data_IF_783938426166
#
_entry.id   IF_783938426166
#
_cell.length_a   1.000
_cell.length_b   1.000
_cell.length_c   1.000
_cell.angle_alpha   90.00
_cell.angle_beta   90.00
_cell.angle_gamma   90.00
#
_symmetry.space_group_name_H-M   'P 1'
#
loop_
_entity.id
_entity.type
_entity.pdbx_description
1 polymer ?
#
# COMPACT_ATOMS: atom_id res chain seq x y z
N UNK A 1 -67.67 31.98 10.69
CA UNK A 1 -67.87 31.08 10.45
C UNK A 1 -67.31 29.86 10.74
N UNK A 2 -67.52 28.97 11.65
CA UNK A 2 -67.33 27.71 12.23
C UNK A 2 -66.52 26.55 11.63
N UNK A 3 -65.34 26.33 11.48
CA UNK A 3 -64.86 25.47 11.10
C UNK A 3 -64.05 24.01 12.13
N UNK A 4 -65.08 23.14 11.89
CA UNK A 4 -65.07 21.80 13.23
C UNK A 4 -63.34 21.61 13.08
N UNK A 5 -63.29 20.97 13.99
CA UNK A 5 -62.27 19.94 14.36
C UNK A 5 -62.56 18.49 14.49
N UNK A 6 -62.16 18.07 13.28
CA UNK A 6 -62.12 16.14 13.12
C UNK A 6 -60.98 15.81 13.98
N UNK A 7 -61.25 15.29 15.24
CA UNK A 7 -60.42 14.37 16.30
C UNK A 7 -60.83 12.89 15.80
N UNK A 8 -59.34 12.74 14.98
CA UNK A 8 -59.33 11.34 14.28
C UNK A 8 -58.95 10.55 16.03
N UNK A 9 -59.49 9.49 16.29
CA UNK A 9 -59.11 8.65 17.35
C UNK A 9 -57.88 8.05 16.89
N UNK A 10 -57.20 8.00 17.73
CA UNK A 10 -55.81 7.09 17.73
C UNK A 10 -55.56 5.63 18.32
N UNK A 11 -56.30 4.53 17.21
CA UNK A 11 -56.65 3.48 18.52
C UNK A 11 -55.04 2.67 18.57
N UNK A 12 -54.96 3.26 20.02
CA UNK A 12 -53.85 2.36 20.73
C UNK A 12 -54.28 0.72 20.25
N UNK A 13 -53.33 0.47 19.38
CA UNK A 13 -52.95 -0.94 18.87
C UNK A 13 -52.22 -1.31 20.23
N UNK A 14 -52.67 -2.25 21.50
CA UNK A 14 -52.29 -3.23 22.43
C UNK A 14 -51.46 -4.13 21.37
N UNK A 15 -49.55 -3.59 21.59
CA UNK A 15 -48.86 -4.17 21.40
C UNK A 15 -49.15 -5.60 22.02
N UNK A 16 -49.19 -6.68 21.37
CA UNK A 16 -48.83 -8.16 22.28
C UNK A 16 -47.92 -8.20 22.93
N UNK A 17 -47.73 -8.33 24.58
CA UNK A 17 -46.40 -8.58 25.17
C UNK A 17 -45.55 -9.69 24.50
N UNK A 18 -45.06 -9.70 23.65
CA UNK A 18 -44.53 -10.73 23.84
C UNK A 18 -43.44 -11.21 24.76
N UNK A 19 -44.40 -12.79 25.57
CA UNK A 19 -43.45 -13.49 26.70
C UNK A 19 -41.84 -12.97 26.96
N UNK A 20 -41.45 -12.90 27.74
CA UNK A 20 -39.90 -12.96 28.22
C UNK A 20 -38.60 -14.11 27.45
N UNK A 21 -38.49 -13.64 26.28
CA UNK A 21 -37.76 -14.94 26.05
C UNK A 21 -36.77 -15.14 27.01
N UNK A 22 -36.67 -16.35 27.16
CA UNK A 22 -35.33 -16.90 28.11
C UNK A 22 -34.26 -16.50 27.82
N UNK A 23 -33.23 -15.98 28.41
CA UNK A 23 -31.60 -15.13 28.03
C UNK A 23 -30.99 -16.82 27.90
N UNK A 24 -31.31 -17.90 28.02
CA UNK A 24 -30.14 -18.49 27.75
C UNK A 24 -30.27 -18.95 26.27
N UNK A 25 -31.86 -19.12 25.88
CA UNK A 25 -32.02 -19.75 24.19
C UNK A 25 -31.87 -18.37 23.04
N UNK A 26 -31.63 -17.23 24.02
CA UNK A 26 -31.55 -16.14 23.11
C UNK A 26 -29.55 -16.34 23.06
N UNK A 27 -28.91 -16.81 24.04
CA UNK A 27 -27.48 -16.71 23.97
C UNK A 27 -26.84 -18.05 23.11
N UNK A 28 -27.90 -18.80 23.33
CA UNK A 28 -27.67 -20.47 22.20
C UNK A 28 -28.21 -19.84 20.86
N UNK A 29 -28.56 -19.05 20.51
CA UNK A 29 -29.49 -18.43 19.14
C UNK A 29 -28.20 -17.68 18.36
N UNK A 30 -27.47 -16.49 19.57
CA UNK A 30 -26.22 -16.15 19.25
C UNK A 30 -25.11 -16.90 19.07
N UNK A 31 -25.38 -17.50 19.40
CA UNK A 31 -23.87 -18.22 19.42
C UNK A 31 -23.79 -19.21 18.03
N UNK A 32 -25.15 -19.46 17.73
CA UNK A 32 -25.55 -20.66 16.70
C UNK A 32 -25.34 -19.71 15.08
N UNK A 33 -25.73 -18.60 15.47
CA UNK A 33 -25.31 -17.69 14.41
C UNK A 33 -24.07 -17.09 14.24
N UNK A 34 -23.22 -16.90 15.72
CA UNK A 34 -21.93 -16.89 15.04
C UNK A 34 -21.34 -17.65 14.29
N UNK A 35 -21.29 -18.73 14.98
CA UNK A 35 -20.58 -19.79 13.79
C UNK A 35 -20.91 -20.23 12.51
N UNK A 36 -22.47 -19.57 12.64
CA UNK A 36 -22.56 -19.65 10.86
C UNK A 36 -21.53 -18.78 10.29
N UNK A 37 -21.77 -17.38 10.49
CA UNK A 37 -21.29 -16.32 9.80
C UNK A 37 -19.40 -16.76 9.87
N UNK A 38 -18.89 -17.30 10.68
CA UNK A 38 -17.58 -17.81 10.66
C UNK A 38 -16.71 -18.79 9.59
N UNK A 39 -17.84 -19.83 9.89
CA UNK A 39 -17.82 -20.71 8.75
C UNK A 39 -17.97 -20.06 7.23
N UNK A 40 -18.97 -19.41 7.29
CA UNK A 40 -19.20 -18.54 5.91
C UNK A 40 -17.75 -17.51 5.71
N UNK A 41 -17.25 -17.18 6.45
CA UNK A 41 -16.26 -15.94 5.95
C UNK A 41 -14.89 -17.02 6.01
N UNK A 42 -14.92 -18.31 6.51
CA UNK A 42 -13.76 -19.27 6.59
C UNK A 42 -13.94 -19.63 5.15
N UNK A 43 -14.98 -20.07 4.58
CA UNK A 43 -14.94 -20.55 3.13
C UNK A 43 -14.92 -19.55 2.11
N UNK A 44 -15.35 -18.18 2.42
CA UNK A 44 -15.27 -17.47 1.37
C UNK A 44 -13.53 -17.12 1.29
N UNK A 45 -12.90 -17.13 2.90
CA UNK A 45 -11.07 -16.90 2.71
C UNK A 45 -10.42 -17.88 1.62
N UNK A 46 -11.32 -19.38 2.20
CA UNK A 46 -10.20 -20.25 1.02
C UNK A 46 -10.66 -20.21 -0.39
N UNK A 47 -11.92 -19.81 -0.54
CA UNK A 47 -12.30 -19.82 -2.00
C UNK A 47 -11.06 -18.78 -2.70
N UNK A 48 -10.87 -17.30 -2.24
CA UNK A 48 -10.27 -15.96 -2.39
C UNK A 48 -8.65 -16.72 -2.49
N UNK A 49 -7.78 -17.48 -1.64
CA UNK A 49 -6.30 -18.43 -1.76
C UNK A 49 -6.50 -19.26 -3.02
N UNK A 50 -7.67 -19.61 -2.82
CA UNK A 50 -8.05 -20.45 -4.15
C UNK A 50 -7.73 -19.88 -6.18
N UNK A 51 -8.41 -18.68 -5.94
CA UNK A 51 -8.50 -17.67 -6.86
C UNK A 51 -7.03 -16.78 -6.73
N UNK A 52 -6.55 -16.97 -5.52
CA UNK A 52 -5.62 -15.84 -5.89
C UNK A 52 -3.99 -16.68 -6.81
N UNK A 53 -3.87 -17.95 -5.97
CA UNK A 53 -3.23 -19.08 -6.41
C UNK A 53 -3.43 -19.74 -8.08
N UNK A 54 -4.84 -19.09 -8.60
CA UNK A 54 -5.08 -19.36 -10.23
C UNK A 54 -4.93 -18.42 -10.95
N UNK A 55 -4.68 -17.30 -10.64
CA UNK A 55 -4.29 -15.88 -11.32
C UNK A 55 -2.78 -15.84 -11.03
N UNK A 56 -1.73 -16.68 -10.13
CA UNK A 56 -0.70 -16.00 -10.07
C UNK A 56 0.62 -17.50 -11.18
N UNK A 57 -0.71 -18.47 -11.19
CA UNK A 57 -0.22 -19.32 -12.52
C UNK A 57 -0.61 -19.12 -13.76
N UNK A 58 -1.96 -17.90 -13.79
CA UNK A 58 -1.56 -17.42 -15.28
C UNK A 58 -0.78 -16.52 -15.79
N UNK A 59 -0.51 -15.36 -14.26
CA UNK A 59 0.31 -14.56 -14.46
C UNK A 59 1.82 -15.70 -14.98
N UNK A 60 1.96 -16.36 -14.48
CA UNK A 60 3.53 -16.97 -14.59
C UNK A 60 3.59 -17.58 -16.17
N UNK A 61 2.25 -18.32 -16.73
CA UNK A 61 2.49 -18.94 -18.09
C UNK A 61 2.60 -17.57 -19.06
N UNK A 62 1.71 -16.25 -18.79
CA UNK A 62 1.71 -15.12 -19.74
C UNK A 62 2.91 -14.85 -19.93
N UNK A 63 3.98 -14.56 -18.51
CA UNK A 63 5.23 -14.27 -18.32
C UNK A 63 5.97 -14.81 -19.77
N UNK A 64 5.65 -16.20 -19.20
CA UNK A 64 6.56 -17.42 -20.27
C UNK A 64 6.41 -17.16 -21.33
N UNK A 65 5.04 -17.09 -21.67
CA UNK A 65 5.19 -17.15 -23.21
C UNK A 65 5.34 -15.55 -23.86
N UNK A 66 5.30 -14.61 -23.29
CA UNK A 66 5.79 -13.50 -23.94
C UNK A 66 7.60 -13.58 -23.45
N UNK A 67 8.12 -14.50 -22.69
CA UNK A 67 9.49 -14.28 -23.14
C UNK A 67 9.63 -15.29 -23.90
N UNK A 68 9.03 -15.98 -24.47
CA UNK A 68 9.14 -17.19 -25.52
C UNK A 68 9.08 -16.48 -26.58
N UNK A 69 8.14 -15.55 -27.02
CA UNK A 69 7.46 -14.58 -27.95
C UNK A 69 8.75 -13.20 -28.68
N UNK A 70 9.12 -13.25 -27.19
CA UNK A 70 10.52 -12.00 -27.48
C UNK A 70 11.47 -13.28 -28.45
N UNK A 71 12.03 -14.26 -27.84
CA UNK A 71 12.98 -14.95 -27.90
C UNK A 71 12.48 -14.94 -29.62
N UNK A 72 11.40 -15.73 -30.17
CA UNK A 72 11.10 -16.18 -31.83
C UNK A 72 11.26 -14.84 -32.58
N UNK A 73 10.57 -13.28 -32.39
CA UNK A 73 10.87 -12.38 -32.34
C UNK A 73 11.78 -11.50 -32.72
N UNK A 74 12.80 -12.00 -32.07
CA UNK A 74 14.18 -11.74 -32.47
C UNK A 74 15.27 -12.73 -33.66
N UNK A 75 14.19 -13.46 -34.15
CA UNK A 75 14.79 -14.06 -35.48
C UNK A 75 14.06 -13.36 -36.51
N UNK A 76 14.86 -12.55 -37.07
CA UNK A 76 14.39 -11.60 -37.85
C UNK A 76 15.65 -12.06 -38.93
N UNK A 77 15.34 -11.98 -40.35
CA UNK A 77 15.16 -13.03 -40.95
C UNK A 77 16.06 -14.42 -41.75
N UNK A 78 15.45 -15.23 -42.27
CA UNK A 78 16.29 -16.11 -43.42
C UNK A 78 17.23 -15.79 -44.21
N UNK A 79 18.43 -15.72 -43.79
CA UNK A 79 20.02 -14.93 -44.19
C UNK A 79 20.34 -16.53 -44.70
N UNK A 80 19.41 -17.65 -45.48
CA UNK A 80 20.28 -18.81 -46.27
C UNK A 80 20.97 -18.88 -47.22
N UNK A 81 21.32 -17.73 -47.40
CA UNK A 81 22.40 -17.75 -49.07
C UNK A 81 23.32 -16.62 -48.19
N UNK A 82 24.26 -16.04 -47.37
CA UNK A 82 25.61 -15.43 -47.44
C UNK A 82 26.04 -16.37 -46.73
N UNK A 83 27.44 -16.52 -46.91
CA UNK A 83 28.71 -17.27 -45.91
C UNK A 83 29.15 -16.35 -45.27
N UNK A 84 28.60 -16.79 -43.85
CA UNK A 84 29.29 -16.86 -42.55
C UNK A 84 30.46 -15.99 -42.33
N UNK A 85 30.81 -14.57 -42.59
CA UNK A 85 31.54 -13.68 -42.40
C UNK A 85 31.81 -13.63 -40.66
N UNK A 86 33.03 -13.73 -40.39
CA UNK A 86 33.01 -13.63 -38.73
C UNK A 86 32.80 -12.66 -38.04
N UNK A 87 31.62 -12.66 -37.49
CA UNK A 87 31.17 -11.11 -37.11
C UNK A 87 32.43 -10.22 -36.58
N UNK A 88 32.54 -9.28 -36.64
CA UNK A 88 33.98 -8.47 -35.80
C UNK A 88 33.15 -8.21 -34.69
N UNK A 89 34.18 -8.22 -33.17
CA UNK A 89 33.87 -8.53 -32.30
C UNK A 89 33.23 -6.61 -32.26
N UNK A 90 31.90 -6.46 -32.34
CA UNK A 90 31.80 -5.32 -31.68
C UNK A 90 31.90 -4.61 -30.66
N UNK A 91 32.56 -3.17 -31.06
CA UNK A 91 33.31 -2.98 -29.52
C UNK A 91 32.11 -1.72 -29.13
N UNK A 92 31.72 -2.41 -28.31
CA UNK A 92 30.68 -1.35 -27.50
C UNK A 92 31.26 -0.15 -26.58
N UNK A 93 31.19 0.80 -27.65
CA UNK A 93 31.01 2.34 -26.87
C UNK A 93 31.31 2.39 -25.48
N UNK A 94 32.20 2.66 -24.92
CA UNK A 94 31.91 2.76 -23.42
C UNK A 94 31.71 4.08 -22.77
N UNK A 95 31.02 4.15 -21.69
CA UNK A 95 30.95 6.13 -21.66
C UNK A 95 32.27 6.44 -21.26
N UNK A 96 32.60 8.09 -21.22
CA UNK A 96 34.04 8.58 -20.80
C UNK A 96 33.77 8.11 -19.13
N UNK A 97 35.03 8.57 -18.36
CA UNK A 97 35.45 8.07 -17.09
C UNK A 97 34.50 9.00 -16.39
N UNK A 98 33.88 10.39 -16.80
CA UNK A 98 33.24 10.88 -15.59
C UNK A 98 31.50 10.61 -15.85
N UNK A 99 31.34 10.70 -17.27
CA UNK A 99 29.72 9.78 -17.69
C UNK A 99 29.54 8.50 -16.77
N UNK A 100 30.51 7.78 -16.79
CA UNK A 100 30.43 6.29 -15.91
C UNK A 100 30.15 6.40 -14.62
N UNK A 101 30.80 7.35 -14.16
CA UNK A 101 30.88 8.13 -12.46
C UNK A 101 29.85 8.58 -12.49
N UNK A 102 29.31 9.53 -12.77
CA UNK A 102 27.87 9.97 -13.11
C UNK A 102 26.62 8.82 -12.73
N UNK A 103 26.54 7.66 -13.86
CA UNK A 103 25.55 7.14 -14.16
C UNK A 103 25.87 6.30 -12.53
N UNK A 104 27.02 5.66 -12.23
CA UNK A 104 26.93 4.89 -11.16
C UNK A 104 26.35 6.10 -9.65
N UNK A 105 27.21 6.96 -10.28
CA UNK A 105 26.10 8.50 -8.88
C UNK A 105 24.74 8.03 -8.77
N UNK A 106 23.93 7.92 -9.81
CA UNK A 106 22.50 7.83 -9.94
C UNK A 106 21.85 6.54 -9.49
N UNK A 107 22.53 5.72 -9.65
CA UNK A 107 22.44 3.87 -9.72
C UNK A 107 22.82 3.57 -7.89
N UNK A 108 23.51 4.77 -7.35
CA UNK A 108 23.70 4.52 -6.09
C UNK A 108 22.40 5.05 -5.29
N UNK A 109 22.20 6.59 -5.79
CA UNK A 109 20.78 7.07 -5.31
C UNK A 109 19.81 6.12 -5.70
N UNK A 110 19.47 5.82 -6.90
CA UNK A 110 18.60 4.66 -7.21
C UNK A 110 18.01 3.28 -6.03
N UNK A 111 19.41 3.02 -5.86
CA UNK A 111 19.15 1.70 -4.64
C UNK A 111 18.89 2.11 -3.52
N UNK A 112 19.09 3.72 -2.95
CA UNK A 112 18.99 3.89 -1.64
C UNK A 112 17.51 4.50 -1.77
N UNK A 113 16.50 4.60 -2.99
CA UNK A 113 15.65 5.26 -3.59
C UNK A 113 14.46 3.84 -3.07
N UNK A 114 15.39 3.24 -3.50
CA UNK A 114 14.60 1.69 -3.46
C UNK A 114 14.48 1.11 -2.12
N UNK A 115 15.11 1.28 -1.38
CA UNK A 115 15.66 0.80 0.01
C UNK A 115 14.28 1.57 0.85
N UNK A 116 14.39 3.04 0.94
CA UNK A 116 13.24 3.89 1.16
C UNK A 116 12.00 3.18 0.67
N UNK A 117 11.90 3.49 -0.07
CA UNK A 117 10.36 2.77 -0.75
C UNK A 117 9.51 1.29 0.09
N UNK A 118 10.91 0.68 0.23
CA UNK A 118 10.55 -1.16 0.91
C UNK A 118 10.22 -0.75 2.18
N UNK A 119 10.62 0.44 2.71
CA UNK A 119 10.53 0.83 4.56
C UNK A 119 9.06 1.48 4.51
N UNK A 120 9.11 2.40 3.26
CA UNK A 120 7.29 2.89 3.38
C UNK A 120 6.06 1.96 2.89
N UNK A 121 6.49 0.67 2.16
CA UNK A 121 5.44 0.20 2.25
C UNK A 121 5.26 -1.07 3.44
N UNK A 122 6.57 -1.53 4.39
CA UNK A 122 6.19 -2.12 5.38
C UNK A 122 5.78 -1.37 6.05
N UNK A 123 5.49 0.21 6.53
CA UNK A 123 5.22 1.07 7.10
C UNK A 123 3.84 1.54 7.01
N UNK A 124 3.09 1.04 5.68
CA UNK A 124 1.74 1.38 5.19
C UNK A 124 1.23 -0.07 5.70
N UNK A 125 1.84 -1.33 5.24
CA UNK A 125 1.41 -2.44 5.70
C UNK A 125 0.79 -2.32 7.68
N UNK A 126 1.59 -2.10 8.61
CA UNK A 126 1.61 -2.18 9.74
C UNK A 126 0.52 -0.54 10.16
N UNK A 127 0.53 0.48 9.01
CA UNK A 127 -0.82 1.63 9.17
C UNK A 127 -2.15 0.62 9.14
N UNK A 128 -2.14 -0.10 8.39
CA UNK A 128 -2.93 -0.32 7.77
C UNK A 128 -3.93 -1.46 8.58
N UNK A 129 -3.26 -2.36 9.27
CA UNK A 129 -3.21 -3.23 10.26
C UNK A 129 -3.59 -2.47 11.91
N UNK A 130 -3.11 -1.46 12.08
CA UNK A 130 -3.64 -0.81 12.97
C UNK A 130 -4.88 -0.03 12.84
N UNK A 131 -5.19 0.80 12.00
CA UNK A 131 -6.34 1.62 11.60
C UNK A 131 -7.36 0.25 11.32
N UNK A 132 -7.39 -1.04 10.78
CA UNK A 132 -8.13 -2.38 10.28
C UNK A 132 -8.94 -2.75 12.13
N UNK A 133 -7.55 -3.21 12.81
CA UNK A 133 -8.10 -3.65 14.14
C UNK A 133 -8.01 -2.66 15.23
N UNK A 134 -8.19 -1.28 15.03
CA UNK A 134 -7.94 -0.01 15.98
C UNK A 134 -6.96 -0.68 17.15
N UNK A 135 -5.85 -1.24 16.73
CA UNK A 135 -4.60 -1.41 17.57
C UNK A 135 -4.06 -0.17 17.59
N UNK A 136 -3.65 0.40 18.94
CA UNK A 136 -2.76 1.42 19.24
C UNK A 136 -1.24 1.40 18.47
N UNK A 137 -1.07 2.56 17.17
CA UNK A 137 0.68 2.69 16.66
C UNK A 137 1.39 2.89 17.26
N UNK A 138 2.58 1.85 16.70
CA UNK A 138 3.75 1.95 18.09
C UNK A 138 4.24 3.46 17.53
N UNK A 139 5.11 4.22 18.37
CA UNK A 139 5.66 4.98 18.74
C UNK A 139 6.50 5.35 17.53
N UNK A 140 7.37 3.71 17.73
CA UNK A 140 8.86 3.74 17.35
C UNK A 140 8.43 3.80 15.07
N UNK A 141 6.92 3.40 14.98
CA UNK A 141 6.69 3.30 13.63
C UNK A 141 6.80 5.03 13.28
N UNK A 142 6.19 5.80 13.98
CA UNK A 142 6.42 7.37 13.82
C UNK A 142 7.41 7.92 13.78
N UNK A 143 8.13 7.49 14.23
CA UNK A 143 9.40 7.89 14.36
C UNK A 143 10.24 7.72 12.95
N UNK A 144 9.99 6.37 12.83
CA UNK A 144 10.68 5.67 11.51
C UNK A 144 10.46 6.79 9.97
N UNK A 145 9.43 7.00 10.51
CA UNK A 145 8.30 7.36 8.99
C UNK A 145 8.46 8.81 8.59
N UNK A 146 8.94 9.85 9.94
CA UNK A 146 9.53 11.09 10.37
C UNK A 146 10.78 11.10 9.60
N UNK A 147 11.50 10.01 9.81
CA UNK A 147 13.14 9.93 9.44
C UNK A 147 13.25 9.58 7.81
N UNK A 148 11.91 8.56 7.40
CA UNK A 148 11.91 8.38 5.82
C UNK A 148 11.54 9.59 4.98
N UNK A 149 11.06 10.36 5.73
CA UNK A 149 10.18 11.61 5.12
C UNK A 149 11.54 12.82 5.30
N UNK A 150 12.49 12.81 5.84
CA UNK A 150 13.60 13.67 6.42
C UNK A 150 14.97 13.08 4.98
N UNK A 151 15.18 11.60 5.31
CA UNK A 151 15.94 10.78 4.23
C UNK A 151 15.65 11.05 2.73
N UNK A 152 14.33 11.26 2.47
CA UNK A 152 14.22 11.35 1.04
C UNK A 152 14.05 12.92 0.74
N UNK A 153 13.70 13.52 1.78
CA UNK A 153 13.86 15.14 1.06
C UNK A 153 15.28 15.40 1.53
N UNK A 154 16.29 14.82 1.53
CA UNK A 154 17.59 15.03 2.11
C UNK A 154 18.65 14.61 0.48
N UNK A 155 17.79 13.17 0.30
CA UNK A 155 18.19 12.60 -1.00
C UNK A 155 17.77 13.45 -2.15
N UNK A 156 16.53 14.32 -2.21
CA UNK A 156 16.44 15.13 -3.30
C UNK A 156 17.67 16.13 -3.31
N UNK A 157 17.84 16.79 -2.21
CA UNK A 157 18.24 18.39 -2.27
C UNK A 157 19.63 18.14 -2.30
N UNK A 158 20.12 16.91 -1.73
CA UNK A 158 21.91 16.75 -1.95
C UNK A 158 22.16 15.46 -2.40
N UNK A 159 22.18 14.59 -2.60
CA UNK A 159 21.68 13.38 -3.34
C UNK A 159 21.61 14.21 -5.07
N UNK A 160 20.58 13.99 -5.78
CA UNK A 160 20.09 14.45 -7.00
C UNK A 160 20.45 15.72 -7.14
N UNK A 161 20.22 16.41 -6.47
CA UNK A 161 20.85 17.93 -6.92
C UNK A 161 22.05 18.43 -7.24
N UNK A 162 23.03 17.56 -6.58
CA UNK A 162 24.59 17.77 -6.58
C UNK A 162 24.80 17.22 -7.67
N UNK A 163 24.53 15.60 -8.19
CA UNK A 163 24.64 15.04 -9.54
C UNK A 163 24.81 16.40 -11.29
N UNK A 164 26.14 16.33 -11.58
CA UNK A 164 26.21 17.54 -12.46
C UNK A 164 26.35 16.94 -13.69
N UNK A 165 25.17 16.66 -14.38
CA UNK A 165 24.76 16.51 -15.99
C UNK A 165 25.37 17.03 -17.36
N UNK A 166 25.28 18.45 -16.50
CA UNK A 166 25.81 19.42 -18.21
C UNK A 166 26.98 19.51 -18.93
N UNK A 167 28.03 18.55 -17.73
CA UNK A 167 28.80 18.53 -18.88
C UNK A 167 29.42 17.28 -19.43
N UNK A 168 28.42 16.28 -19.36
CA UNK A 168 29.02 15.18 -19.64
C UNK A 168 29.31 14.99 -21.48
N UNK A 169 29.86 14.76 -22.15
CA UNK A 169 30.01 14.46 -23.58
C UNK A 169 29.25 13.43 -24.31
N UNK A 170 29.18 12.39 -23.52
CA UNK A 170 28.73 11.15 -23.77
C UNK A 170 27.19 10.31 -22.69
N UNK A 171 25.97 10.07 -23.06
CA UNK A 171 25.39 9.63 -22.23
C UNK A 171 24.49 10.62 -21.18
N UNK A 172 24.79 12.07 -21.75
CA UNK A 172 24.09 12.98 -21.07
C UNK A 172 22.73 13.40 -21.11
N UNK A 173 22.03 13.17 -22.22
CA UNK A 173 20.34 12.87 -22.22
C UNK A 173 19.79 11.95 -21.00
N UNK A 174 20.29 10.78 -20.92
CA UNK A 174 20.16 9.27 -20.28
C UNK A 174 20.43 10.01 -19.15
N UNK A 175 21.49 10.20 -18.26
CA UNK A 175 21.68 10.82 -17.35
C UNK A 175 20.88 12.29 -16.74
N UNK A 176 20.23 12.87 -17.70
CA UNK A 176 18.80 13.94 -17.22
C UNK A 176 18.00 13.31 -16.83
N UNK A 177 17.54 12.18 -17.86
CA UNK A 177 16.48 11.60 -17.89
C UNK A 177 16.10 10.88 -16.52
N UNK A 178 17.36 9.85 -16.17
CA UNK A 178 16.90 9.44 -15.05
C UNK A 178 17.35 10.01 -14.19
N UNK A 179 18.11 11.10 -14.00
CA UNK A 179 17.89 12.39 -12.80
C UNK A 179 16.49 12.60 -12.48
N UNK A 180 16.24 13.07 -13.74
CA UNK A 180 14.33 13.46 -13.25
C UNK A 180 13.79 12.58 -12.89
N UNK A 181 13.57 11.76 -13.34
CA UNK A 181 12.70 10.46 -12.79
C UNK A 181 13.01 9.95 -11.43
N UNK A 182 14.35 10.17 -11.03
CA UNK A 182 14.56 9.81 -9.76
C UNK A 182 13.72 10.81 -8.78
N UNK A 183 14.02 12.27 -9.18
CA UNK A 183 13.69 13.28 -8.53
C UNK A 183 12.14 12.85 -8.11
N UNK A 184 11.02 12.64 -9.35
CA UNK A 184 9.95 12.64 -8.87
C UNK A 184 9.43 11.76 -8.20
N UNK A 185 10.14 10.66 -8.75
CA UNK A 185 10.09 9.24 -7.59
C UNK A 185 10.24 9.23 -6.35
N UNK A 186 11.28 10.03 -5.51
CA UNK A 186 12.32 10.84 -4.38
C UNK A 186 11.32 11.45 -3.50
N UNK A 187 10.36 12.56 -4.80
CA UNK A 187 9.29 13.72 -4.19
C UNK A 187 8.23 13.15 -4.08
N UNK A 188 7.90 11.97 -4.69
CA UNK A 188 6.87 11.10 -4.28
C UNK A 188 6.85 10.07 -3.02
N UNK A 189 8.23 9.68 -2.85
CA UNK A 189 8.00 9.05 -1.50
C UNK A 189 7.90 9.93 -0.12
N UNK A 190 8.43 11.07 -0.88
CA UNK A 190 8.16 12.04 0.19
C UNK A 190 6.79 13.14 0.91
N UNK A 191 6.64 12.81 -0.41
CA UNK A 191 4.67 13.12 -0.23
C UNK A 191 4.20 12.06 0.57
N UNK A 192 4.90 10.79 0.29
CA UNK A 192 4.10 9.56 0.74
C UNK A 192 4.03 9.25 2.36
N UNK A 193 5.69 9.50 2.60
CA UNK A 193 5.63 9.27 3.85
C UNK A 193 5.39 10.61 4.95
N UNK A 194 4.96 11.49 4.29
CA UNK A 194 4.23 12.77 4.93
C UNK A 194 2.99 12.52 4.87
N UNK A 195 2.27 12.05 4.30
CA UNK A 195 0.66 11.54 4.84
C UNK A 195 0.78 9.98 5.29
N UNK A 196 1.92 9.56 5.69
CA UNK A 196 1.96 8.16 6.72
C UNK A 196 2.23 8.63 8.15
N UNK A 197 3.02 9.94 8.25
CA UNK A 197 3.28 10.37 9.27
C UNK A 197 1.58 10.78 10.32
N UNK A 198 0.88 12.00 9.16
CA UNK A 198 -0.59 12.18 9.56
C UNK A 198 -1.77 11.60 9.84
N UNK A 199 -1.32 10.47 9.00
CA UNK A 199 -2.05 8.94 9.26
C UNK A 199 -1.92 8.60 11.09
N UNK A 200 -0.79 8.22 11.16
CA UNK A 200 -0.30 7.68 12.41
C UNK A 200 -0.61 8.35 13.36
N UNK A 201 -0.38 10.14 13.14
CA UNK A 201 -1.06 10.85 14.22
C UNK A 201 -2.63 10.98 14.24
N UNK A 202 -3.18 10.83 13.00
CA UNK A 202 -4.87 10.37 13.39
C UNK A 202 -4.87 9.11 14.42
N UNK A 203 -4.53 7.93 13.84
CA UNK A 203 -5.40 6.67 14.51
C UNK A 203 -4.16 7.04 16.58
N UNK A 204 -3.60 7.75 16.60
CA UNK A 204 -2.87 8.12 17.74
C UNK A 204 -3.54 8.61 18.69
N UNK A 205 -4.53 9.34 18.15
CA UNK A 205 -5.70 10.20 18.70
C UNK A 205 -6.79 9.47 19.23
N UNK A 206 -7.45 8.83 18.12
CA UNK A 206 -8.08 7.92 18.45
C UNK A 206 -8.28 6.83 19.27
N UNK A 207 -7.25 6.12 19.40
CA UNK A 207 -6.51 5.20 20.61
C UNK A 207 -6.61 6.05 22.33
N UNK A 208 -6.30 7.17 22.27
CA UNK A 208 -6.36 7.87 23.02
C UNK A 208 -7.60 8.02 23.85
N UNK A 209 -8.55 8.77 22.94
CA UNK A 209 -10.36 9.06 23.17
C UNK A 209 -10.80 7.71 23.90
N UNK A 210 -11.02 6.28 23.33
CA UNK A 210 -11.74 5.03 24.03
C UNK A 210 -10.69 4.89 25.08
N UNK A 211 -9.94 5.15 25.60
CA UNK A 211 -9.37 4.63 26.75
C UNK A 211 -9.82 5.64 28.18
N UNK A 212 -10.46 6.52 27.77
CA UNK A 212 -11.00 7.28 29.04
C UNK A 212 -12.35 6.97 29.27
N UNK A 213 -13.36 6.41 29.32
CA UNK A 213 -14.39 5.73 29.77
C UNK A 213 -14.00 4.54 30.79
N UNK A 214 -13.51 4.91 31.53
CA UNK A 214 -13.17 4.19 32.87
C UNK A 214 -14.30 4.48 33.69
N UNK A 215 -15.48 3.73 33.75
CA UNK A 215 -16.47 3.73 34.08
C UNK A 215 -16.54 4.03 35.67
N UNK A 216 -15.74 4.43 36.48
CA UNK A 216 -15.40 4.45 37.71
C UNK A 216 -15.97 5.43 38.83
N UNK A 217 -17.24 6.10 37.94
CA UNK A 217 -17.56 7.07 39.03
C UNK A 217 -18.85 6.99 39.51
N UNK A 218 -19.76 5.66 39.33
CA UNK A 218 -20.92 5.29 40.13
C UNK A 218 -21.08 4.06 41.36
N UNK A 219 -19.86 4.36 42.04
CA UNK A 219 -19.60 3.28 42.59
C UNK A 219 -19.47 4.15 44.43
N UNK A 220 -19.51 5.47 44.63
CA UNK A 220 -19.79 5.49 46.00
C UNK A 220 -20.71 6.48 45.99
N UNK A 221 -22.56 5.90 46.41
CA UNK A 221 -23.32 6.86 46.99
C UNK A 221 -24.23 5.53 47.27
N UNK A 222 -23.44 5.00 48.51
CA UNK A 222 -24.43 4.33 49.84
C UNK A 222 -23.65 4.30 50.92
N UNK A 223 -24.89 5.31 51.52
CA UNK A 223 -24.69 5.16 52.98
C UNK A 223 -26.04 6.60 53.46
#
# INVERSE_FOLDING_TARGET
GRRRRDSGHAGSMQHPQQPPMDFEENLHLARSSGAVIINKLEGQALQLEQEILTLEQRLWRLRSDKARSALRDSDEPNYLNSPKRAAAPTVQRKYSTESQMTMDELAAVSDEAERLQRISEQAETQLRLAERFGEPVDPALRNQLAQLYGDATWLVERGLDGVKTAGLVSGQHDARAGRKELVRHVEGLAVRAKSQVQRCDRVAVWGSQCSSSTWEDDAEELD
#
